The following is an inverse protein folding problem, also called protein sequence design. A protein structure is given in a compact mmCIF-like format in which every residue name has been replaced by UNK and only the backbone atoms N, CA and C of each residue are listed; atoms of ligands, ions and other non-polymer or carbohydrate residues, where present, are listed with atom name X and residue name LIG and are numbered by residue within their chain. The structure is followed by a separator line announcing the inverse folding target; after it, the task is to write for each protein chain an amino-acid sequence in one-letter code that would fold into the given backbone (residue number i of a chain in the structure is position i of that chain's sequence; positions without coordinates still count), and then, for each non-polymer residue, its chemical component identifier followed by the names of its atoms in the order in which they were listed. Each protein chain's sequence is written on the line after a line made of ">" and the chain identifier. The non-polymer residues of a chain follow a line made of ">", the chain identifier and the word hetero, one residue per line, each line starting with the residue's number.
data_IF_672067027737
#
_entry.id   IF_672067027737
#
_cell.length_a   1.000
_cell.length_b   1.000
_cell.length_c   1.000
_cell.angle_alpha   90.00
_cell.angle_beta   90.00
_cell.angle_gamma   90.00
#
_symmetry.space_group_name_H-M   'P 1'
#
loop_
_entity.id
_entity.type
_entity.pdbx_description
1 polymer ?
#
# COMPACT_ATOMS: atom_id res chain seq x y z
N UNK A 1 13.18 11.16 -8.25
CA UNK A 1 12.91 10.23 -6.85
C UNK A 1 12.03 11.09 -6.31
N UNK A 2 11.56 10.45 -5.15
CA UNK A 2 10.52 10.94 -4.21
C UNK A 2 11.08 11.16 -3.11
N UNK A 3 10.79 12.35 -2.56
CA UNK A 3 10.98 11.99 -0.73
C UNK A 3 9.97 11.11 -0.48
N UNK A 4 9.89 10.62 0.67
CA UNK A 4 9.23 9.40 1.40
C UNK A 4 9.62 9.57 3.04
N UNK A 5 10.27 11.09 3.22
CA UNK A 5 10.58 11.22 4.82
C UNK A 5 8.99 11.87 5.27
N UNK A 6 8.24 11.53 6.34
CA UNK A 6 7.37 12.32 7.01
C UNK A 6 7.79 13.72 7.75
N UNK A 7 6.53 14.51 7.61
CA UNK A 7 6.96 15.95 8.22
C UNK A 7 6.07 16.29 9.07
N UNK A 8 6.18 17.29 10.28
CA UNK A 8 5.17 17.38 11.09
C UNK A 8 5.29 18.71 11.11
N UNK A 9 4.32 19.75 11.67
CA UNK A 9 3.93 21.07 11.45
C UNK A 9 4.79 21.36 12.85
N UNK A 10 4.50 20.93 14.07
CA UNK A 10 5.57 20.66 15.24
C UNK A 10 6.00 19.57 16.22
N UNK A 11 6.34 20.40 17.13
CA UNK A 11 7.25 19.08 18.31
C UNK A 11 8.52 18.40 16.76
N UNK A 12 8.79 16.88 17.45
CA UNK A 12 9.61 15.88 17.36
C UNK A 12 8.88 14.91 16.81
N UNK A 13 9.44 14.81 15.34
CA UNK A 13 9.07 13.32 15.29
C UNK A 13 9.81 12.13 15.02
N UNK A 14 9.31 10.78 15.19
CA UNK A 14 10.21 10.09 15.31
C UNK A 14 9.36 8.37 15.39
N UNK A 15 10.60 7.38 14.96
CA UNK A 15 9.78 6.19 15.58
C UNK A 15 8.63 5.79 16.30
N UNK A 16 7.89 5.34 16.32
CA UNK A 16 6.81 4.47 17.07
C UNK A 16 7.08 3.42 18.06
N UNK A 17 5.83 2.61 18.69
CA UNK A 17 5.77 1.91 19.46
C UNK A 17 7.10 0.46 19.14
N UNK A 18 6.79 0.16 17.56
CA UNK A 18 7.64 -0.63 16.68
C UNK A 18 9.10 -0.23 16.59
N UNK A 19 9.64 0.74 17.25
CA UNK A 19 10.74 1.57 16.60
C UNK A 19 11.57 1.57 15.12
N UNK A 20 9.92 1.92 14.49
CA UNK A 20 10.70 2.23 13.32
C UNK A 20 9.42 3.10 12.53
N UNK A 21 9.87 4.35 11.82
CA UNK A 21 8.72 4.93 11.26
C UNK A 21 7.54 4.35 10.05
N UNK A 22 8.02 3.14 9.34
CA UNK A 22 7.70 2.25 8.77
C UNK A 22 7.68 0.86 8.73
N UNK A 23 6.81 0.24 8.89
CA UNK A 23 6.60 -0.79 10.02
C UNK A 23 6.12 -1.86 8.39
N UNK A 24 6.12 -3.41 8.72
CA UNK A 24 5.67 -4.41 7.77
C UNK A 24 4.83 -4.46 8.44
N UNK A 25 3.43 -5.03 8.04
CA UNK A 25 2.08 -4.82 7.87
C UNK A 25 1.70 -6.18 9.15
N UNK A 26 3.18 -7.49 8.71
CA UNK A 26 2.98 -8.63 9.49
C UNK A 26 3.35 -8.36 10.90
N UNK A 27 3.80 -7.12 11.16
CA UNK A 27 4.33 -6.72 12.66
C UNK A 27 2.94 -5.99 13.56
N UNK A 28 2.56 -5.39 12.69
CA UNK A 28 0.99 -5.07 13.44
C UNK A 28 -0.29 -6.31 13.52
N UNK A 29 -1.12 -6.10 14.23
CA UNK A 29 -2.62 -6.82 14.46
C UNK A 29 -3.16 -6.86 13.55
N UNK A 30 -4.07 -7.89 12.78
CA UNK A 30 -4.84 -8.11 11.94
C UNK A 30 -6.27 -7.28 11.85
N UNK A 31 -6.43 -5.85 10.62
CA UNK A 31 -7.20 -5.30 10.48
C UNK A 31 -8.69 -5.65 10.23
N UNK A 32 -9.63 -6.06 10.56
CA UNK A 32 -10.61 -7.41 9.97
C UNK A 32 -11.62 -5.98 9.37
N UNK A 33 -11.76 -4.45 9.60
CA UNK A 33 -11.83 -3.60 8.83
C UNK A 33 -11.71 -3.06 7.78
N UNK A 34 -10.63 -4.08 7.19
CA UNK A 34 -10.39 -3.32 5.81
C UNK A 34 -9.98 -4.63 5.42
N UNK A 35 -10.06 -4.91 3.79
CA UNK A 35 -9.86 -5.30 2.85
C UNK A 35 -8.50 -5.54 2.14
N UNK A 36 -7.95 -4.00 2.35
CA UNK A 36 -6.35 -4.04 1.98
C UNK A 36 -6.15 -3.04 3.35
N UNK A 37 -5.14 -3.11 4.35
CA UNK A 37 -4.54 -2.97 5.28
C UNK A 37 -3.36 -2.21 4.88
N UNK A 38 -3.14 -1.18 4.98
CA UNK A 38 -1.67 0.30 4.98
C UNK A 38 -1.37 -0.08 3.29
N UNK A 39 -2.60 -0.03 2.36
CA UNK A 39 -2.18 0.29 1.17
C UNK A 39 -0.54 1.12 0.76
N UNK A 40 0.65 0.47 0.38
CA UNK A 40 1.56 0.95 0.01
C UNK A 40 2.80 0.47 1.40
N UNK A 41 2.63 0.76 2.40
CA UNK A 41 3.20 0.90 3.89
C UNK A 41 2.03 1.36 4.83
N UNK A 42 2.32 0.70 5.98
CA UNK A 42 1.91 0.87 7.42
C UNK A 42 3.18 2.09 7.89
N UNK A 43 2.48 3.19 8.70
CA UNK A 43 3.26 4.22 9.44
C UNK A 43 2.93 4.00 10.83
N UNK A 44 4.18 3.99 11.42
CA UNK A 44 4.34 4.04 13.40
C UNK A 44 5.25 4.95 13.58
N UNK A 45 4.82 5.71 14.54
CA UNK A 45 5.12 7.01 14.59
C UNK A 45 4.69 7.67 16.13
N UNK A 46 5.94 8.60 16.62
CA UNK A 46 5.21 9.41 17.88
C UNK A 46 5.76 10.98 17.35
N UNK A 47 4.89 11.98 17.66
CA UNK A 47 5.20 13.39 17.86
C UNK A 47 5.32 13.72 19.14
N UNK A 48 6.85 14.33 19.64
CA UNK A 48 6.71 14.92 20.84
C UNK A 48 6.67 16.35 21.22
N UNK A 49 6.45 17.08 22.05
CA UNK A 49 5.81 18.27 22.21
C UNK A 49 5.24 19.14 21.68
N UNK A 50 4.06 18.37 21.47
CA UNK A 50 2.88 18.65 21.35
C UNK A 50 1.89 19.53 22.01
N UNK A 51 1.32 20.71 21.66
CA UNK A 51 0.20 21.33 22.38
C UNK A 51 -1.01 21.73 21.63
N UNK A 52 -1.92 20.31 22.15
CA UNK A 52 -3.43 20.05 21.47
C UNK A 52 -3.22 19.95 20.25
N UNK A 53 -3.06 20.07 19.02
CA UNK A 53 -2.68 19.05 18.01
C UNK A 53 -2.11 19.41 16.87
N UNK A 54 -1.34 18.27 16.38
CA UNK A 54 -0.48 18.34 15.47
C UNK A 54 -0.69 17.85 14.01
N UNK A 55 0.18 18.26 13.14
CA UNK A 55 -0.41 17.61 11.70
C UNK A 55 0.61 17.39 11.21
N UNK A 56 0.86 16.11 10.68
CA UNK A 56 1.66 15.31 10.20
C UNK A 56 1.42 14.77 8.68
N UNK A 57 2.25 14.89 8.03
CA UNK A 57 2.72 14.22 6.77
C UNK A 57 3.34 13.17 6.17
N UNK A 58 2.58 12.15 5.66
CA UNK A 58 2.70 10.96 5.50
C UNK A 58 2.70 10.32 3.83
N UNK A 59 4.06 10.37 3.10
CA UNK A 59 3.90 10.42 1.79
C UNK A 59 3.91 8.71 1.45
N UNK A 60 2.69 8.62 0.30
CA UNK A 60 2.08 7.13 0.04
C UNK A 60 2.56 7.33 -0.98
N UNK A 61 3.88 6.35 -1.29
CA UNK A 61 4.72 6.14 -2.52
C UNK A 61 4.02 5.60 -4.16
N UNK A 62 2.49 4.82 -3.82
CA UNK A 62 2.56 4.69 -4.61
C UNK A 62 0.80 5.32 -5.27
N UNK A 63 0.50 5.67 -4.01
CA UNK A 63 -0.61 7.02 -4.65
C UNK A 63 -1.68 6.24 -3.67
N UNK A 64 -2.92 6.93 -3.31
CA UNK A 64 -3.96 6.73 -2.78
C UNK A 64 -4.94 6.21 -3.64
N UNK A 65 -5.54 5.05 -3.40
CA UNK A 65 -6.30 4.03 -4.06
C UNK A 65 -7.86 4.64 -3.76
N UNK A 66 -8.91 4.34 -5.09
CA UNK A 66 -10.40 4.94 -4.88
C UNK A 66 -11.07 4.40 -3.59
N UNK A 67 -11.70 4.89 -3.10
CA UNK A 67 -12.48 4.28 -1.91
C UNK A 67 -11.55 3.95 -1.12
N UNK A 68 -10.98 4.93 -0.95
CA UNK A 68 -9.73 5.00 0.54
C UNK A 68 -10.06 5.90 1.51
N UNK A 69 -10.20 4.94 2.74
CA UNK A 69 -9.74 5.00 4.10
C UNK A 69 -8.33 5.19 5.35
N UNK A 70 -8.66 6.40 6.05
CA UNK A 70 -7.57 6.15 7.01
C UNK A 70 -7.80 5.15 8.14
N UNK A 71 -7.02 4.23 8.41
CA UNK A 71 -7.25 3.10 9.47
C UNK A 71 -6.63 3.67 10.96
N UNK A 72 -6.82 3.31 12.13
CA UNK A 72 -5.98 3.67 13.03
C UNK A 72 -5.77 2.86 14.00
N UNK A 73 -4.97 2.27 14.45
CA UNK A 73 -4.23 1.21 15.60
C UNK A 73 -4.55 2.02 16.98
N UNK A 74 -5.44 2.08 17.90
CA UNK A 74 -5.35 2.86 18.61
C UNK A 74 -5.73 1.62 20.03
N UNK A 75 -4.87 1.79 21.34
CA UNK A 75 -5.15 0.58 22.10
C UNK A 75 -4.60 -0.79 22.18
N UNK A 76 -4.49 -1.08 20.66
CA UNK A 76 -4.44 -1.95 19.67
C UNK A 76 -5.90 -2.90 19.13
N UNK A 77 -6.41 -2.17 19.21
CA UNK A 77 -7.61 -2.18 18.14
C UNK A 77 -7.60 -1.39 17.24
N UNK A 78 -8.39 -1.81 15.68
CA UNK A 78 -8.55 -0.97 14.44
C UNK A 78 -9.42 -0.17 14.52
N UNK A 79 -9.40 1.31 14.03
CA UNK A 79 -10.88 1.72 14.17
C UNK A 79 -10.63 2.59 12.51
N UNK A 80 -11.70 2.76 12.39
CA UNK A 80 -11.78 4.03 11.11
C UNK A 80 -11.41 5.41 12.18
N UNK A 81 -10.49 6.46 11.03
CA UNK A 81 -9.82 7.75 11.54
C UNK A 81 -11.47 8.84 11.89
N UNK A 82 -11.33 8.92 12.94
CA UNK A 82 -12.09 10.01 13.51
C UNK A 82 -12.02 11.13 13.00
N UNK A 83 -12.71 12.13 11.99
CA UNK A 83 -12.29 13.07 11.40
C UNK A 83 -13.52 14.26 12.05
N UNK A 84 -13.73 14.51 13.20
CA UNK A 84 -14.26 14.67 13.93
C UNK A 84 -13.59 15.99 15.03
N UNK A 85 -14.50 16.89 15.72
CA UNK A 85 -13.77 17.54 16.88
C UNK A 85 -12.16 18.57 15.85
N UNK A 86 -11.33 18.17 16.58
CA UNK A 86 -9.87 18.91 16.39
C UNK A 86 -9.06 18.05 15.04
N UNK A 87 -9.14 16.65 15.06
CA UNK A 87 -8.61 15.80 14.03
C UNK A 87 -9.40 16.09 12.69
N UNK A 88 -8.38 15.34 11.85
CA UNK A 88 -8.62 15.94 10.15
C UNK A 88 -8.07 14.97 9.34
N UNK A 89 -8.52 14.46 8.42
CA UNK A 89 -7.94 13.86 7.24
C UNK A 89 -7.83 14.58 5.90
N UNK A 90 -6.44 14.80 5.35
CA UNK A 90 -6.83 15.45 4.23
C UNK A 90 -5.33 14.99 3.29
N UNK A 91 -5.52 15.77 1.99
CA UNK A 91 -4.34 14.59 1.08
C UNK A 91 -4.18 15.81 0.00
N UNK A 92 -2.59 15.58 -0.72
CA UNK A 92 -2.20 16.33 -1.77
C UNK A 92 -1.46 15.66 -2.75
N UNK A 93 -1.33 16.11 -3.88
CA UNK A 93 -0.25 15.99 -4.85
C UNK A 93 1.26 16.62 -4.28
N UNK A 94 1.90 15.58 -4.87
CA UNK A 94 3.38 15.88 -5.06
C UNK A 94 3.71 17.01 -5.41
N UNK A 95 4.42 18.01 -4.66
CA UNK A 95 4.68 18.85 -5.31
C UNK A 95 6.60 19.21 -6.16
N UNK A 96 7.03 19.96 -6.34
CA UNK A 96 8.63 20.23 -6.51
C UNK A 96 9.17 20.91 -5.39
N UNK A 97 10.59 19.99 -5.29
CA UNK A 97 11.10 20.25 -3.93
C UNK A 97 12.77 20.53 -4.58
N UNK A 98 13.78 20.62 -3.73
CA UNK A 98 14.86 20.68 -3.84
C UNK A 98 15.54 19.22 -4.72
N UNK A 99 15.27 19.11 -5.67
CA UNK A 99 15.70 18.71 -6.97
C UNK A 99 14.76 16.72 -6.97
N UNK A 100 13.82 16.81 -6.03
CA UNK A 100 13.08 16.12 -5.45
C UNK A 100 11.83 16.44 -5.58
N UNK A 101 10.87 15.50 -6.21
CA UNK A 101 8.67 15.47 -5.76
C UNK A 101 8.97 14.80 -4.78
N UNK A 102 8.43 15.99 -3.82
CA UNK A 102 8.27 16.14 -2.12
C UNK A 102 6.40 16.47 -1.55
N UNK A 103 6.53 15.82 -0.42
CA UNK A 103 4.94 16.32 -0.18
C UNK A 103 5.03 17.92 0.16
N UNK A 104 3.78 18.26 0.08
CA UNK A 104 3.46 20.02 0.66
C UNK A 104 4.10 19.91 2.22
N UNK A 105 4.43 21.10 2.59
CA UNK A 105 4.60 21.21 3.94
C UNK A 105 3.32 20.92 4.46
N UNK A 106 3.50 20.50 6.22
CA UNK A 106 1.98 20.40 6.88
C UNK A 106 1.18 21.11 6.94
N UNK A 107 1.37 22.55 7.04
CA UNK A 107 0.55 23.79 6.96
C UNK A 107 0.03 24.49 5.41
N UNK A 108 0.20 23.72 4.25
CA UNK A 108 0.11 23.89 3.14
C UNK A 108 -1.69 23.85 3.01
N UNK A 109 -1.35 25.07 1.88
CA UNK A 109 -3.26 25.17 1.22
C UNK A 109 -3.17 24.28 0.29
N UNK A 110 -2.29 23.26 -0.14
CA UNK A 110 -2.56 22.58 -1.74
C UNK A 110 -3.32 21.13 -1.13
N UNK A 111 -3.34 20.54 0.14
CA UNK A 111 -3.83 19.92 1.00
C UNK A 111 -5.77 20.24 1.18
N UNK A 112 -5.99 19.21 0.69
CA UNK A 112 -7.60 18.86 0.45
C UNK A 112 -8.45 18.04 1.61
N UNK A 113 -9.67 18.23 2.15
CA UNK A 113 -10.54 16.91 2.61
C UNK A 113 -10.27 16.12 1.93
N UNK A 114 -10.19 14.92 3.39
CA UNK A 114 -10.17 13.35 2.49
C UNK A 114 -9.09 12.79 1.94
N UNK A 115 -9.18 11.61 1.45
CA UNK A 115 -8.55 11.01 1.06
C UNK A 115 -8.36 10.97 -0.92
N UNK A 116 -8.40 12.09 -1.28
CA UNK A 116 -8.68 11.99 -3.01
C UNK A 116 -7.57 10.95 -3.57
N UNK A 117 -7.96 10.23 -4.65
CA UNK A 117 -7.74 9.15 -5.29
C UNK A 117 -6.69 9.69 -5.99
N UNK A 118 -5.03 8.83 -6.23
CA UNK A 118 -3.66 9.48 -7.14
C UNK A 118 -2.71 10.95 -6.27
N UNK A 119 -3.37 11.16 -5.10
CA UNK A 119 -2.73 12.13 -4.10
C UNK A 119 -1.68 11.15 -3.40
N UNK A 120 -0.74 11.51 -3.05
CA UNK A 120 0.77 11.01 -2.63
C UNK A 120 1.05 11.43 -1.32
N UNK A 121 0.05 11.76 -0.89
CA UNK A 121 1.07 12.80 0.59
C UNK A 121 -0.71 13.06 1.42
N UNK A 122 -0.39 12.57 2.17
CA UNK A 122 -2.06 12.56 3.82
C UNK A 122 -1.35 13.19 4.33
N UNK A 123 -2.23 14.04 5.10
CA UNK A 123 -2.38 15.10 5.95
C UNK A 123 -2.82 14.57 7.33
N UNK A 124 -2.63 13.89 7.99
CA UNK A 124 -3.30 13.66 9.39
C UNK A 124 -3.02 15.03 10.57
N UNK A 125 -4.21 15.51 10.77
CA UNK A 125 -3.94 16.64 11.81
C UNK A 125 -4.42 15.68 13.23
N UNK A 126 -4.15 15.34 13.86
CA UNK A 126 -4.66 14.40 15.29
C UNK A 126 -4.03 15.42 16.62
N UNK A 127 -5.03 15.26 17.77
CA UNK A 127 -5.02 16.29 18.87
C UNK A 127 -4.46 15.32 19.89
N UNK A 128 -4.02 15.78 20.66
CA UNK A 128 -3.01 15.20 21.70
C UNK A 128 -4.50 14.47 22.80
N UNK A 129 -4.21 12.98 23.19
CA UNK A 129 -5.30 12.51 23.95
C UNK A 129 -6.93 12.19 23.03
N UNK A 130 -6.24 13.10 22.39
CA UNK A 130 -8.18 12.63 21.29
C UNK A 130 -8.18 11.22 20.89
N UNK A 131 -9.15 10.84 20.06
CA UNK A 131 -10.11 9.57 19.90
C UNK A 131 -8.85 8.82 18.76
N UNK A 132 -8.15 10.16 18.15
CA UNK A 132 -6.86 9.17 17.02
C UNK A 132 -5.32 8.92 17.93
N UNK A 133 -5.34 9.55 19.32
CA UNK A 133 -3.90 9.28 19.50
C UNK A 133 -3.86 7.75 20.40
N UNK A 134 -2.92 7.01 19.93
CA UNK A 134 -2.77 5.81 20.23
C UNK A 134 -3.19 5.34 21.47
N UNK A 135 -2.26 5.89 22.65
CA UNK A 135 -2.33 6.00 23.92
C UNK A 135 -3.40 6.59 24.53
N UNK A 136 -4.67 7.53 23.88
CA UNK A 136 -5.30 8.69 24.45
C UNK A 136 -5.07 9.14 25.54
N UNK A 137 -3.70 9.59 25.75
CA UNK A 137 -3.28 10.42 26.73
C UNK A 137 -3.23 11.81 26.50
N UNK A 138 -3.31 12.90 27.37
CA UNK A 138 -3.13 13.99 26.59
C UNK A 138 -1.66 14.52 27.54
N UNK A 139 -0.67 13.96 27.26
CA UNK A 139 0.69 13.72 27.90
C UNK A 139 1.81 15.20 27.13
N UNK A 140 1.34 15.75 25.49
CA UNK A 140 2.36 16.06 24.64
C UNK A 140 2.67 15.20 23.46
N UNK A 141 1.93 13.70 23.70
CA UNK A 141 2.63 13.23 22.82
C UNK A 141 1.46 12.51 21.79
N UNK A 142 1.68 12.57 20.56
CA UNK A 142 0.52 12.35 19.97
C UNK A 142 1.34 10.43 19.30
N UNK A 143 0.88 9.69 19.10
CA UNK A 143 1.03 8.24 18.70
C UNK A 143 0.11 7.90 17.42
N UNK A 144 0.80 7.12 16.45
CA UNK A 144 0.60 6.75 15.64
C UNK A 144 0.76 5.40 15.18
N UNK A 145 0.76 3.80 15.20
CA UNK A 145 0.27 2.94 14.41
C UNK A 145 -0.79 3.19 13.31
N UNK A 146 -0.86 3.14 11.98
CA UNK A 146 -1.91 3.52 11.11
C UNK A 146 -1.35 3.08 9.53
N UNK A 147 -2.11 3.43 8.78
CA UNK A 147 -2.41 3.39 6.96
C UNK A 147 -3.60 3.88 6.79
N UNK A 148 -3.34 4.05 5.08
CA UNK A 148 -4.66 4.20 4.34
C UNK A 148 -4.87 2.65 3.74
N UNK A 149 -5.94 2.76 3.73
CA UNK A 149 -6.84 1.04 3.66
C UNK A 149 -7.90 1.27 2.96
N UNK A 150 -8.55 -0.09 2.26
CA UNK A 150 -10.01 0.02 1.29
C UNK A 150 -10.73 -0.75 2.71
N UNK A 151 -11.49 -0.16 2.77
CA UNK A 151 -12.49 -0.70 3.69
C UNK A 151 -13.52 -1.96 3.40
N UNK A 152 -13.76 -3.09 4.13
CA UNK A 152 -14.92 -4.12 3.83
C UNK A 152 -15.95 -3.48 3.50
N UNK A 153 -16.69 -3.73 2.06
CA UNK A 153 -17.44 -3.23 1.85
C UNK A 153 -17.53 -2.15 1.23
N UNK A 154 -16.65 -1.12 0.41
CA UNK A 154 -16.16 0.11 0.19
C UNK A 154 -15.93 -0.38 -1.46
N UNK A 155 -16.63 -0.83 -2.06
CA UNK A 155 -15.58 -1.74 -3.55
C UNK A 155 -16.37 -2.48 -4.30
N UNK A 156 -17.56 -1.63 -4.85
CA UNK A 156 -17.72 -1.27 -6.29
C UNK A 156 -16.57 -1.03 -7.50
N UNK A 157 -15.65 -1.41 -7.97
CA UNK A 157 -14.57 -1.28 -8.40
C UNK A 157 -13.20 -1.35 -7.78
N UNK A 158 -12.51 -1.53 -6.79
CA UNK A 158 -10.87 -1.99 -6.20
C UNK A 158 -10.66 -3.27 -6.51
N UNK A 159 -10.48 -3.74 -8.31
CA UNK A 159 -9.54 -4.80 -8.32
C UNK A 159 -8.24 -4.13 -8.12
N UNK A 160 -7.82 -4.56 -6.60
CA UNK A 160 -6.48 -4.21 -5.96
C UNK A 160 -5.63 -5.37 -6.53
N UNK A 161 -4.62 -5.32 -7.48
CA UNK A 161 -4.46 -6.37 -8.17
C UNK A 161 -2.70 -6.01 -7.02
N UNK A 162 -2.87 -6.70 -5.79
CA UNK A 162 -1.87 -6.83 -4.87
C UNK A 162 -1.40 -8.12 -4.74
N UNK A 163 -0.08 -8.20 -5.84
CA UNK A 163 0.53 -9.21 -5.89
C UNK A 163 1.30 -9.22 -4.70
N UNK A 164 0.74 -10.05 -4.03
CA UNK A 164 1.23 -10.69 -2.72
C UNK A 164 1.58 -11.64 -2.83
N UNK A 165 2.95 -12.12 -3.06
CA UNK A 165 3.45 -13.25 -3.51
C UNK A 165 3.92 -14.58 -2.35
N UNK A 166 2.60 -15.13 -2.82
CA UNK A 166 2.50 -16.44 -1.89
C UNK A 166 1.97 -17.48 -3.23
N UNK A 167 3.02 -18.64 -3.33
CA UNK A 167 2.92 -19.07 -4.49
C UNK A 167 1.75 -20.10 -4.77
N UNK A 168 0.70 -19.96 -5.36
CA UNK A 168 -0.37 -20.54 -6.06
C UNK A 168 -0.93 -20.17 -7.75
N UNK A 169 -0.36 -20.68 -8.72
CA UNK A 169 -0.88 -20.91 -10.06
C UNK A 169 -2.41 -21.21 -10.32
N UNK A 170 -3.40 -20.26 -10.47
CA UNK A 170 -4.79 -20.30 -10.56
C UNK A 170 -4.56 -21.24 -11.71
N UNK A 171 -5.00 -22.43 -11.99
CA UNK A 171 -5.10 -23.47 -13.07
C UNK A 171 -6.96 -22.77 -13.34
N UNK A 172 -6.68 -22.08 -14.33
CA UNK A 172 -8.01 -21.62 -15.33
C UNK A 172 -8.65 -22.79 -15.67
N UNK A 173 -9.42 -23.55 -15.19
CA UNK A 173 -10.41 -24.76 -15.70
C UNK A 173 -11.46 -24.19 -16.42
N UNK A 174 -11.42 -23.81 -18.00
CA UNK A 174 -11.72 -24.13 -19.04
C UNK A 174 -11.12 -25.51 -19.48
N UNK A 175 -11.88 -26.10 -19.68
CA UNK A 175 -11.59 -27.91 -19.75
C UNK A 175 -11.69 -27.84 -21.58
N UNK A 176 -10.31 -27.72 -21.59
CA UNK A 176 -9.68 -27.42 -23.08
C UNK A 176 -10.18 -28.73 -23.63
N UNK A 177 -11.37 -29.23 -24.79
CA UNK A 177 -11.51 -30.12 -25.45
C UNK A 177 -9.94 -30.84 -26.35
N UNK A 178 -10.17 -32.12 -26.19
CA UNK A 178 -8.83 -32.71 -26.33
C UNK A 178 -8.81 -33.15 -28.44
N UNK A 179 -9.43 -31.61 -29.21
CA UNK A 179 -9.42 -31.86 -30.71
C UNK A 179 -8.69 -30.62 -31.22
N UNK A 180 -8.01 -29.84 -30.29
CA UNK A 180 -7.40 -28.96 -30.93
C UNK A 180 -5.75 -28.97 -30.78
N UNK A 181 -5.52 -30.05 -30.49
CA UNK A 181 -3.74 -30.54 -30.32
C UNK A 181 -3.58 -31.47 -31.67
N UNK A 182 -3.73 -31.20 -33.45
CA UNK A 182 -3.18 -31.46 -34.01
C UNK A 182 -2.08 -31.07 -34.77
N UNK A 183 -0.84 -30.76 -34.08
CA UNK A 183 0.45 -30.09 -34.66
C UNK A 183 1.18 -30.74 -34.06
N UNK A 184 1.49 -32.31 -33.30
CA UNK A 184 2.19 -33.05 -32.67
C UNK A 184 2.60 -34.15 -33.31
N UNK A 185 2.19 -34.40 -34.88
CA UNK A 185 2.50 -35.43 -35.71
C UNK A 185 3.81 -34.59 -36.45
N UNK A 186 3.47 -33.65 -36.97
CA UNK A 186 4.14 -32.98 -38.08
C UNK A 186 5.65 -32.78 -37.57
N UNK A 187 5.87 -32.30 -36.45
CA UNK A 187 7.90 -32.72 -36.11
C UNK A 187 8.04 -33.89 -35.85
N UNK A 188 7.64 -34.77 -35.43
CA UNK A 188 7.96 -36.19 -35.02
C UNK A 188 8.02 -36.59 -36.77
N UNK A 189 7.40 -36.23 -37.81
CA UNK A 189 7.77 -36.72 -38.88
C UNK A 189 9.03 -36.19 -39.56
N UNK A 190 8.76 -34.92 -39.67
CA UNK A 190 10.32 -33.88 -39.69
C UNK A 190 11.50 -34.69 -39.00
N UNK A 191 11.50 -35.34 -37.80
CA UNK A 191 12.41 -35.67 -37.50
C UNK A 191 13.19 -36.84 -37.46
N UNK A 192 12.06 -37.57 -37.61
CA UNK A 192 12.47 -39.27 -38.52
C UNK A 192 12.87 -39.25 -39.83
N UNK A 193 12.67 -38.57 -40.42
CA UNK A 193 12.00 -38.64 -41.87
C UNK A 193 14.20 -37.99 -42.26
N UNK A 194 14.40 -37.28 -41.79
CA UNK A 194 16.15 -37.21 -42.02
C UNK A 194 17.32 -38.29 -41.56
N UNK A 195 16.20 -39.09 -40.64
CA UNK A 195 17.40 -40.52 -39.99
C UNK A 195 17.58 -41.30 -40.88
N UNK A 196 16.30 -41.22 -41.93
CA UNK A 196 16.40 -42.75 -42.85
C UNK A 196 17.16 -42.19 -43.91
N UNK A 197 17.31 -41.36 -44.54
CA UNK A 197 17.76 -40.94 -45.63
C UNK A 197 19.20 -40.39 -45.61
N UNK A 198 19.55 -40.51 -44.22
CA UNK A 198 21.46 -40.35 -44.37
C UNK A 198 21.75 -42.14 -44.20
N UNK A 199 21.17 -43.13 -43.74
CA UNK A 199 21.54 -44.38 -43.33
C UNK A 199 21.11 -45.23 -44.78
N UNK A 200 20.63 -44.75 -45.63
CA UNK A 200 20.59 -44.77 -47.24
C UNK A 200 21.48 -44.61 -48.08
N UNK A 201 22.22 -44.24 -47.52
CA UNK A 201 23.83 -43.57 -48.47
C UNK A 201 24.80 -43.80 -48.41
N UNK A 202 24.94 -44.74 -46.59
CA UNK A 202 26.07 -45.79 -46.52
C UNK A 202 26.12 -46.82 -46.60
N UNK A 203 24.97 -47.16 -47.50
CA UNK A 203 24.80 -49.35 -47.83
C UNK A 203 24.64 -48.99 -49.52
N UNK A 204 25.23 -48.74 -50.39
CA UNK A 204 25.72 -49.24 -51.80
C UNK A 204 27.25 -49.57 -51.73
N UNK A 205 27.58 -50.89 -52.42
CA UNK A 205 28.69 -51.53 -52.59
C UNK A 205 30.09 -50.40 -53.45
#
# INVERSE_FOLDING_TARGET
>A
VVDSSAQTSAGTIGPGSTGSMRVDRDELPDDPGALVSCFGQCYDFQVTGVSGSVSVVLPIPQGIPEDAIYRKLVNGSWQDFDDGGADSVASAGLVSGSGMRQCPAPNDAAYTPGLTAGHRCVRLTIADGGPNDADGASDGTVMDPGGVAVAVGGGAGATADLSTGTGGCSMSRTPMSAWERGDWWLMAVLLGGLGLAVRRRRVRP
#
